data_IF_438342991008
#
_entry.id   IF_438342991008
#
_cell.length_a   1.000
_cell.length_b   1.000
_cell.length_c   1.000
_cell.angle_alpha   90.00
_cell.angle_beta   90.00
_cell.angle_gamma   90.00
#
_symmetry.space_group_name_H-M   'P 1'
#
loop_
_entity.id
_entity.type
_entity.pdbx_description
1 polymer ?
#
# COMPACT_ATOMS: atom_id res chain seq x y z
N UNK A 1 -19.89 21.19 10.50
CA UNK A 1 -18.30 20.97 10.42
C UNK A 1 -18.93 19.83 9.82
N UNK A 2 -17.55 19.29 9.26
CA UNK A 2 -17.17 18.06 8.73
C UNK A 2 -16.69 17.17 10.20
N UNK A 3 -17.59 16.05 10.80
CA UNK A 3 -16.97 15.25 11.53
C UNK A 3 -15.22 15.17 11.94
N UNK A 4 -14.82 14.74 10.63
CA UNK A 4 -13.12 14.32 10.21
C UNK A 4 -12.47 15.30 9.36
N UNK A 5 -11.49 15.93 9.20
CA UNK A 5 -10.54 16.72 8.28
C UNK A 5 -9.61 15.79 7.54
N UNK A 6 -9.78 14.29 7.43
CA UNK A 6 -9.09 13.75 6.30
C UNK A 6 -9.96 12.31 5.95
N UNK A 7 -10.11 11.97 5.20
CA UNK A 7 -10.55 10.24 5.02
C UNK A 7 -9.17 9.94 4.47
N UNK A 8 -8.05 9.21 5.19
CA UNK A 8 -7.37 8.30 4.48
C UNK A 8 -7.74 6.50 4.09
N UNK A 9 -7.57 6.67 2.90
CA UNK A 9 -7.83 4.97 2.41
C UNK A 9 -6.70 4.58 2.00
N UNK A 10 -6.13 3.58 2.62
CA UNK A 10 -5.10 2.39 2.56
C UNK A 10 -5.09 1.41 1.64
N UNK A 11 -4.61 1.11 0.54
CA UNK A 11 -5.21 0.08 -0.20
C UNK A 11 -4.00 -0.43 -1.23
N UNK A 12 -3.79 -1.61 -1.76
CA UNK A 12 -2.53 -2.20 -2.47
C UNK A 12 -3.08 -2.80 -3.83
N UNK A 13 -2.00 -2.56 -5.12
CA UNK A 13 -2.21 -3.51 -5.98
C UNK A 13 -0.79 -4.53 -5.93
N UNK A 14 -1.04 -5.81 -6.94
CA UNK A 14 0.22 -6.77 -7.00
C UNK A 14 -0.18 -7.39 -8.38
N UNK A 15 1.27 -6.91 -9.32
CA UNK A 15 1.23 -7.66 -10.64
C UNK A 15 2.34 -8.33 -10.64
N UNK A 16 2.48 -9.68 -11.67
CA UNK A 16 3.65 -10.56 -11.75
C UNK A 16 4.42 -9.97 -12.86
N UNK A 17 5.65 -9.94 -12.99
CA UNK A 17 6.73 -9.77 -13.52
C UNK A 17 7.14 -10.83 -14.11
N UNK A 18 8.35 -10.63 -15.74
CA UNK A 18 9.00 -11.91 -15.95
C UNK A 18 10.46 -11.93 -14.98
N UNK A 19 10.30 -13.48 -14.53
CA UNK A 19 11.40 -14.21 -13.94
C UNK A 19 12.86 -13.24 -14.08
N UNK A 20 13.42 -12.55 -14.52
CA UNK A 20 14.69 -12.09 -14.79
C UNK A 20 14.53 -10.84 -14.08
N UNK A 21 13.38 -10.24 -13.27
CA UNK A 21 13.54 -9.36 -12.27
C UNK A 21 13.26 -10.13 -10.99
N UNK A 22 13.43 -11.12 -10.61
CA UNK A 22 13.02 -11.97 -9.39
C UNK A 22 14.35 -12.16 -8.46
N UNK A 23 15.22 -11.13 -8.77
CA UNK A 23 16.14 -10.84 -8.02
C UNK A 23 15.90 -9.47 -7.20
N UNK A 24 15.45 -8.15 -7.59
CA UNK A 24 14.85 -7.18 -7.40
C UNK A 24 13.41 -7.10 -6.74
N UNK A 25 12.81 -7.71 -7.54
CA UNK A 25 11.15 -7.78 -7.55
C UNK A 25 10.53 -9.30 -6.85
N UNK A 26 10.79 -9.67 -5.51
CA UNK A 26 10.25 -10.97 -5.64
C UNK A 26 8.76 -11.06 -5.85
N UNK A 27 7.99 -11.90 -5.92
CA UNK A 27 7.33 -12.55 -5.89
C UNK A 27 6.72 -13.14 -4.82
N UNK A 28 5.25 -13.84 -4.81
CA UNK A 28 4.80 -14.65 -3.95
C UNK A 28 5.00 -16.21 -4.55
N UNK A 29 5.33 -17.25 -3.44
CA UNK A 29 6.05 -18.67 -3.97
C UNK A 29 4.91 -19.40 -4.54
N UNK A 30 3.80 -19.25 -4.61
CA UNK A 30 2.68 -19.97 -5.43
C UNK A 30 1.88 -19.67 -6.22
N UNK A 31 3.06 -18.51 -7.01
CA UNK A 31 2.53 -17.79 -8.18
C UNK A 31 3.17 -18.09 -9.75
N UNK A 32 2.69 -18.62 -11.19
CA UNK A 32 3.34 -19.04 -12.38
C UNK A 32 4.51 -18.08 -12.29
N UNK A 33 5.03 -16.82 -11.75
CA UNK A 33 6.13 -15.98 -12.04
C UNK A 33 6.96 -16.36 -10.83
N UNK A 34 8.18 -16.24 -10.39
CA UNK A 34 8.69 -15.45 -8.86
C UNK A 34 9.33 -14.14 -8.99
N UNK A 35 9.26 -13.59 -9.99
CA UNK A 35 8.79 -12.20 -9.66
C UNK A 35 7.48 -11.59 -9.65
N UNK A 36 7.05 -10.25 -8.83
CA UNK A 36 6.57 -9.21 -8.84
C UNK A 36 6.24 -7.97 -8.06
N UNK A 37 5.71 -7.32 -8.37
CA UNK A 37 5.62 -5.83 -7.57
C UNK A 37 4.15 -5.70 -7.07
N UNK A 38 4.37 -5.05 -5.65
CA UNK A 38 3.58 -4.50 -4.69
C UNK A 38 3.37 -2.71 -5.01
N UNK A 39 2.51 -1.96 -5.27
CA UNK A 39 2.19 -0.42 -5.09
C UNK A 39 1.52 -0.52 -3.81
N UNK A 40 2.15 0.32 -3.31
CA UNK A 40 0.70 0.65 -2.15
C UNK A 40 0.13 2.56 -2.23
N UNK A 41 -0.23 2.46 -1.98
CA UNK A 41 -1.22 3.88 -1.71
C UNK A 41 -2.28 4.37 -0.84
N UNK A 42 -1.62 5.87 0.20
CA UNK A 42 -2.30 6.31 0.80
C UNK A 42 -2.91 7.35 0.23
N UNK A 43 -4.01 7.41 0.11
CA UNK A 43 -4.83 8.87 -0.59
C UNK A 43 -5.97 9.33 0.44
N UNK A 44 -5.92 11.05 0.78
CA UNK A 44 -7.07 11.43 1.08
C UNK A 44 -7.83 11.45 0.30
N UNK A 45 -9.32 11.11 0.60
CA UNK A 45 -10.88 10.85 -0.30
C UNK A 45 -11.03 12.02 -0.18
N UNK A 46 -11.19 13.56 0.64
CA UNK A 46 -11.82 14.36 0.75
C UNK A 46 -11.10 15.59 0.11
N UNK A 47 -9.85 15.63 -0.08
CA UNK A 47 -8.93 16.36 -1.10
C UNK A 47 -8.43 15.43 -2.32
N UNK A 48 -8.79 14.68 -2.35
CA UNK A 48 -8.13 13.56 -3.24
C UNK A 48 -6.68 13.88 -4.06
N UNK A 49 -5.63 13.88 -2.92
CA UNK A 49 -4.20 14.06 -2.69
C UNK A 49 -3.50 12.92 -2.35
N UNK A 50 -2.85 12.14 -2.91
CA UNK A 50 -1.86 11.34 -2.86
C UNK A 50 -1.10 11.63 -1.24
N UNK A 51 -1.23 10.87 -0.35
CA UNK A 51 -0.06 10.88 0.96
C UNK A 51 0.79 10.34 0.74
N UNK A 52 1.25 8.57 0.58
CA UNK A 52 1.85 8.12 -0.14
C UNK A 52 1.66 7.00 -1.00
N UNK A 53 3.25 6.81 -1.57
CA UNK A 53 3.15 6.36 -2.81
C UNK A 53 4.19 5.50 -3.01
N UNK A 54 4.57 4.16 -2.49
CA UNK A 54 5.24 3.03 -2.53
C UNK A 54 5.29 2.05 -3.60
N UNK A 55 5.95 2.02 -4.34
CA UNK A 55 6.82 0.33 -5.38
C UNK A 55 7.88 -0.56 -4.59
N UNK A 56 7.51 -1.57 -4.62
CA UNK A 56 8.10 -2.64 -3.61
C UNK A 56 8.34 -4.04 -4.06
N UNK A 57 8.80 -5.11 -3.33
CA UNK A 57 8.36 -6.50 -3.96
C UNK A 57 7.66 -6.87 -3.94
N UNK A 58 6.68 -7.54 -4.72
CA UNK A 58 5.39 -8.41 -4.09
C UNK A 58 5.19 -8.70 -3.18
N UNK A 59 6.50 -9.63 -2.20
CA UNK A 59 5.58 -10.14 -1.50
C UNK A 59 5.82 -9.26 -0.15
N UNK A 60 5.71 -7.64 -0.35
CA UNK A 60 5.83 -6.81 0.54
C UNK A 60 5.00 -7.10 1.42
N UNK A 61 4.43 -7.03 2.47
CA UNK A 61 3.58 -7.26 3.92
C UNK A 61 2.87 -5.62 3.90
N UNK A 62 1.36 -5.65 3.92
CA UNK A 62 0.35 -4.50 4.16
C UNK A 62 0.73 -3.60 5.47
N UNK A 63 1.09 -4.89 6.89
CA UNK A 63 0.89 -4.36 7.90
C UNK A 63 2.16 -3.46 7.99
N UNK A 64 3.23 -4.16 7.55
CA UNK A 64 4.66 -3.47 7.95
C UNK A 64 4.62 -1.78 7.17
N UNK A 65 3.86 -1.46 5.96
CA UNK A 65 3.46 -0.27 5.54
C UNK A 65 2.23 0.57 6.46
N UNK A 66 1.56 -0.32 6.59
CA UNK A 66 0.68 0.24 7.55
C UNK A 66 0.95 0.82 8.72
N UNK A 67 2.34 0.68 9.40
CA UNK A 67 3.09 1.07 10.32
C UNK A 67 3.66 2.21 9.84
N UNK A 68 4.13 2.63 8.96
CA UNK A 68 4.90 3.41 8.24
C UNK A 68 3.88 5.12 7.96
N UNK A 69 2.75 4.01 7.75
CA UNK A 69 1.71 5.33 7.53
C UNK A 69 1.10 5.97 8.15
N UNK A 70 0.97 4.99 9.91
CA UNK A 70 0.64 5.68 11.57
C UNK A 70 1.19 6.75 11.53
N UNK A 71 2.44 7.18 11.40
CA UNK A 71 3.41 8.07 11.76
C UNK A 71 2.92 9.94 10.99
N UNK A 72 2.09 9.47 10.01
CA UNK A 72 1.56 11.08 9.67
C UNK A 72 0.11 11.25 10.15
N UNK A 73 -0.86 10.49 10.99
CA UNK A 73 -2.14 10.51 11.28
C UNK A 73 -1.87 11.52 12.26
N UNK A 74 -3.32 12.53 11.69
CA UNK A 74 -3.36 13.51 12.81
C UNK A 74 -4.99 13.20 13.50
N UNK A 75 -5.06 14.17 13.81
CA UNK A 75 -6.14 14.37 14.95
C UNK A 75 -7.51 14.96 13.96
N UNK A 76 -8.63 14.21 14.11
CA UNK A 76 -9.71 14.40 12.83
C UNK A 76 -9.41 13.52 12.05
N UNK A 77 -8.49 12.88 12.11
CA UNK A 77 -8.32 11.70 10.36
C UNK A 77 -9.43 10.33 10.76
N UNK A 78 -10.15 10.36 9.75
CA UNK A 78 -10.48 9.05 9.85
C UNK A 78 -9.60 7.86 8.77
N UNK A 79 -9.60 6.88 9.27
CA UNK A 79 -8.12 6.04 8.77
C UNK A 79 -9.15 4.45 7.95
N UNK A 80 -9.27 3.98 7.37
CA UNK A 80 -9.76 3.01 6.32
C UNK A 80 -8.40 2.36 5.80
N UNK A 81 -8.09 1.23 5.93
CA UNK A 81 -7.06 -0.03 5.76
C UNK A 81 -7.18 -1.26 5.24
N UNK A 82 -6.96 -1.51 3.74
CA UNK A 82 -7.05 -3.17 3.87
C UNK A 82 -5.66 -3.33 4.71
N UNK A 83 -5.27 -4.66 5.60
CA UNK A 83 -4.54 -5.31 6.23
C UNK A 83 -3.91 -6.34 5.25
N UNK A 84 -4.75 -6.84 4.48
CA UNK A 84 -4.60 -8.08 3.28
C UNK A 84 -5.13 -9.10 4.28
N UNK A 85 -5.20 -10.69 3.34
CA UNK A 85 -5.41 -11.56 4.53
C UNK A 85 -4.25 -12.88 4.07
#
# INVERSE_FOLDING_TARGET
ATLFHRIRILDSTTFQLPDIFASAYKGFGGSSHTAGVKIQLEFDLLSGQFLHVEAGPGKQNDRTYGSICLETVQKNDLCIRDLGY
#
